data_IF_467867537208
#
_entry.id   IF_467867537208
#
_cell.length_a   1.000
_cell.length_b   1.000
_cell.length_c   1.000
_cell.angle_alpha   90.00
_cell.angle_beta   90.00
_cell.angle_gamma   90.00
#
_symmetry.space_group_name_H-M   'P 1'
#
loop_
_entity.id
_entity.type
_entity.pdbx_description
1 polymer ?
#
# COMPACT_ATOMS: atom_id res chain seq x y z
N UNK A 1 7.15 -14.99 17.52
CA UNK A 1 6.08 -15.94 16.72
C UNK A 1 6.45 -15.30 15.30
N UNK A 2 6.03 -16.10 14.30
CA UNK A 2 5.97 -14.98 12.74
C UNK A 2 4.86 -15.75 12.74
N UNK A 3 4.37 -14.78 11.46
CA UNK A 3 2.78 -14.98 10.99
C UNK A 3 2.82 -15.08 9.67
N UNK A 4 2.19 -15.74 9.12
CA UNK A 4 1.98 -16.25 7.60
C UNK A 4 0.67 -15.33 7.23
N UNK A 5 0.68 -14.61 6.39
CA UNK A 5 -1.04 -13.56 5.62
C UNK A 5 -0.71 -14.49 4.35
N UNK A 6 -1.24 -15.44 4.41
CA UNK A 6 -1.91 -15.61 2.96
C UNK A 6 -2.82 -15.43 2.47
N UNK A 7 -3.12 -14.71 0.46
CA UNK A 7 -3.88 -15.00 0.08
C UNK A 7 -4.86 -15.75 -0.89
N UNK A 8 -5.55 -16.61 -0.14
CA UNK A 8 -6.23 -18.25 -0.63
C UNK A 8 -6.77 -18.05 -1.73
N UNK A 9 -6.70 -16.92 -2.24
CA UNK A 9 -7.29 -16.80 -3.97
C UNK A 9 -6.18 -17.32 -4.88
N UNK A 10 -4.75 -16.94 -4.53
CA UNK A 10 -3.36 -16.95 -5.01
C UNK A 10 -2.96 -18.25 -4.32
N UNK A 11 -2.48 -18.47 -3.70
CA UNK A 11 -2.39 -19.83 -2.50
C UNK A 11 -3.44 -20.90 -2.68
N UNK A 12 -3.58 -21.14 -3.30
CA UNK A 12 -4.98 -22.26 -3.88
C UNK A 12 -4.34 -23.76 -2.42
N UNK A 13 -5.50 -23.74 -1.67
CA UNK A 13 -5.05 -25.17 -0.75
C UNK A 13 -4.04 -24.57 0.36
N UNK A 14 -3.57 -23.21 0.40
CA UNK A 14 -2.77 -22.50 1.24
C UNK A 14 -1.38 -23.73 1.23
N UNK A 15 -1.18 -23.97 0.07
CA UNK A 15 0.12 -24.97 -0.39
C UNK A 15 1.69 -24.59 0.04
N UNK A 16 1.71 -23.20 -0.66
CA UNK A 16 3.29 -22.56 -0.08
C UNK A 16 2.86 -22.17 1.25
N UNK A 17 2.17 -21.85 1.86
CA UNK A 17 2.07 -21.49 3.21
C UNK A 17 1.81 -22.91 3.86
N UNK A 18 1.37 -23.57 4.15
CA UNK A 18 1.86 -25.01 4.53
C UNK A 18 3.24 -25.41 4.57
N UNK A 19 3.27 -25.00 3.23
CA UNK A 19 5.22 -25.46 3.34
C UNK A 19 6.40 -24.67 4.16
N UNK A 20 5.84 -23.43 3.84
CA UNK A 20 7.01 -22.49 5.00
C UNK A 20 5.90 -22.64 6.37
N UNK A 21 5.20 -22.96 6.79
CA UNK A 21 5.08 -23.44 7.69
C UNK A 21 5.67 -24.29 8.68
N UNK A 22 5.83 -25.49 8.14
CA UNK A 22 6.39 -26.92 8.35
C UNK A 22 7.91 -26.04 8.42
N UNK A 23 8.39 -25.64 7.43
CA UNK A 23 10.27 -24.95 7.26
C UNK A 23 10.41 -24.30 8.63
N UNK A 24 9.39 -23.39 9.46
CA UNK A 24 9.74 -22.54 9.84
C UNK A 24 9.27 -23.33 11.66
N UNK A 25 8.70 -24.22 11.62
CA UNK A 25 8.16 -25.27 12.88
C UNK A 25 9.27 -26.10 12.81
N UNK A 26 10.09 -26.60 12.04
CA UNK A 26 10.95 -27.33 12.22
C UNK A 26 12.84 -26.53 12.41
N UNK A 27 12.44 -25.70 12.07
CA UNK A 27 13.15 -24.80 12.42
C UNK A 27 13.14 -23.83 13.94
N UNK A 28 12.20 -24.31 14.72
CA UNK A 28 11.84 -24.11 16.26
C UNK A 28 11.19 -22.43 16.34
N UNK A 29 10.57 -21.92 15.08
CA UNK A 29 10.19 -20.90 15.77
C UNK A 29 8.32 -21.64 15.54
N UNK A 30 7.62 -20.24 16.66
CA UNK A 30 6.47 -20.92 16.48
C UNK A 30 5.63 -20.34 15.28
N UNK A 31 4.40 -20.54 15.29
CA UNK A 31 3.71 -19.98 13.38
C UNK A 31 2.53 -19.93 13.71
N UNK A 32 2.07 -18.50 12.76
CA UNK A 32 -0.13 -18.72 12.85
C UNK A 32 0.19 -18.30 11.29
N UNK A 33 -1.21 -18.93 11.20
CA UNK A 33 -1.78 -18.39 10.00
C UNK A 33 -2.71 -17.74 9.87
N UNK A 34 -2.67 -16.18 9.25
CA UNK A 34 -3.64 -15.19 9.21
C UNK A 34 -4.00 -14.90 7.67
N UNK A 35 -5.39 -15.37 7.23
CA UNK A 35 -5.71 -15.22 6.02
C UNK A 35 -5.98 -13.94 5.36
N UNK A 36 -5.86 -13.34 4.18
CA UNK A 36 -5.95 -12.22 3.99
C UNK A 36 -7.21 -12.38 2.42
N UNK A 37 -8.51 -11.74 2.99
CA UNK A 37 -9.19 -11.79 2.23
C UNK A 37 -9.39 -10.65 1.16
N UNK A 38 -9.69 -10.94 -0.09
CA UNK A 38 -9.72 -9.22 -1.24
C UNK A 38 -11.53 -9.56 -1.74
N UNK A 39 -11.85 -10.68 -1.67
CA UNK A 39 -13.18 -10.83 -2.16
C UNK A 39 -14.23 -11.17 -1.32
N UNK A 40 -15.93 -10.52 -1.44
CA UNK A 40 -16.60 -10.97 -0.86
C UNK A 40 -16.92 -11.75 -0.83
N UNK A 41 -16.47 -13.19 -1.66
CA UNK A 41 -16.54 -14.67 -1.82
C UNK A 41 -14.95 -15.23 -1.43
N UNK A 42 -15.02 -15.79 -0.08
CA UNK A 42 -13.92 -16.52 0.72
C UNK A 42 -13.64 -18.01 0.40
N UNK A 43 -12.83 -17.73 -0.68
CA UNK A 43 -12.03 -19.32 -1.07
C UNK A 43 -12.07 -20.28 0.63
N UNK A 44 -12.39 -21.29 0.53
CA UNK A 44 -12.62 -22.48 0.99
C UNK A 44 -11.28 -22.59 1.79
N UNK A 45 -10.91 -22.58 3.30
CA UNK A 45 -9.52 -23.02 3.66
C UNK A 45 -9.39 -23.91 4.27
N UNK A 46 -8.53 -25.34 3.94
CA UNK A 46 -8.53 -26.51 3.91
C UNK A 46 -8.47 -26.80 5.35
N UNK A 47 -9.17 -28.16 5.56
CA UNK A 47 -9.90 -28.75 7.24
C UNK A 47 -8.14 -28.81 7.81
N UNK A 48 -8.56 -28.62 8.79
CA UNK A 48 -7.58 -28.68 9.93
C UNK A 48 -6.49 -27.64 10.39
N UNK A 49 -6.74 -26.68 9.19
CA UNK A 49 -5.82 -25.64 9.74
C UNK A 49 -6.39 -24.07 10.57
N UNK A 50 -5.69 -24.12 11.50
CA UNK A 50 -6.07 -23.38 12.90
C UNK A 50 -6.10 -21.53 12.09
N UNK A 51 -6.86 -20.83 11.85
CA UNK A 51 -6.65 -19.30 11.11
C UNK A 51 -7.01 -18.58 11.84
N UNK A 52 -6.69 -17.23 12.07
CA UNK A 52 -7.00 -16.34 12.63
C UNK A 52 -6.98 -15.22 11.62
N UNK A 53 -8.03 -13.80 12.13
CA UNK A 53 -8.31 -12.86 11.50
C UNK A 53 -6.90 -11.88 11.56
N UNK A 54 -6.03 -11.39 10.86
CA UNK A 54 -4.79 -9.84 10.88
C UNK A 54 -5.03 -9.37 12.01
N UNK A 55 -6.49 -8.63 12.48
CA UNK A 55 -6.44 -7.91 13.36
C UNK A 55 -5.79 -7.82 15.19
N UNK A 56 -5.93 -9.95 14.97
CA UNK A 56 -6.06 -10.40 16.46
C UNK A 56 -4.24 -10.88 16.26
N UNK A 57 -3.38 -10.18 15.40
CA UNK A 57 -1.70 -10.51 15.63
C UNK A 57 -1.02 -10.07 16.66
N UNK A 58 -0.80 -11.29 17.24
CA UNK A 58 0.13 -11.47 18.80
C UNK A 58 1.44 -10.58 19.07
N UNK A 59 1.35 -9.21 19.91
CA UNK A 59 2.29 -8.37 20.14
C UNK A 59 3.63 -9.11 20.24
N UNK A 60 3.91 -10.84 20.82
CA UNK A 60 5.16 -11.46 20.20
C UNK A 60 5.54 -11.65 18.80
N UNK A 61 5.06 -10.62 17.94
CA UNK A 61 5.17 -11.57 16.08
C UNK A 61 6.43 -10.18 15.95
N UNK A 62 7.73 -11.32 15.21
CA UNK A 62 8.63 -10.25 14.73
C UNK A 62 8.81 -10.82 13.78
N UNK A 63 8.40 -11.40 12.81
CA UNK A 63 8.11 -10.81 11.23
C UNK A 63 6.49 -11.37 10.66
N UNK A 64 6.11 -10.41 9.47
CA UNK A 64 5.21 -11.19 8.76
C UNK A 64 4.97 -11.51 7.55
N UNK A 65 5.19 -12.85 6.89
CA UNK A 65 5.30 -13.67 5.94
C UNK A 65 4.07 -13.24 4.97
N UNK A 66 3.78 -11.94 4.08
CA UNK A 66 3.06 -12.15 3.04
C UNK A 66 3.19 -13.23 1.76
N UNK A 67 1.84 -14.20 1.82
CA UNK A 67 2.37 -14.86 0.37
C UNK A 67 0.87 -14.35 -0.65
N UNK A 68 1.66 -13.73 -1.47
CA UNK A 68 0.57 -13.41 -2.20
C UNK A 68 1.26 -12.16 -3.38
N UNK A 69 0.55 -11.24 -3.73
CA UNK A 69 1.36 -10.07 -4.61
C UNK A 69 1.04 -8.43 -3.41
N UNK A 70 1.39 -7.46 -4.69
CA UNK A 70 0.98 -6.21 -4.09
C UNK A 70 -0.13 -5.60 -3.29
N UNK A 71 -1.37 -5.98 -4.28
CA UNK A 71 -2.36 -5.48 -3.25
C UNK A 71 -2.58 -6.66 -1.67
N UNK A 72 -2.25 -7.85 -1.60
CA UNK A 72 -2.33 -8.42 -0.44
C UNK A 72 -1.18 -7.54 0.71
N UNK A 73 -0.21 -7.34 0.23
CA UNK A 73 1.07 -6.78 1.12
C UNK A 73 0.25 -5.14 1.58
N UNK A 74 -0.14 -4.37 0.39
CA UNK A 74 -1.26 -3.42 0.81
C UNK A 74 -2.20 -4.00 1.81
N UNK A 75 -2.80 -4.48 2.02
CA UNK A 75 -3.85 -5.35 2.86
C UNK A 75 -3.22 -5.57 4.18
N UNK A 76 -2.33 -6.37 3.99
CA UNK A 76 -1.42 -6.69 5.10
C UNK A 76 -1.38 -5.50 6.14
N UNK A 77 -0.45 -4.98 5.37
CA UNK A 77 0.35 -3.02 5.62
C UNK A 77 -0.99 -2.55 6.70
N UNK A 78 -2.09 -2.47 5.96
CA UNK A 78 -3.26 -2.22 6.69
C UNK A 78 -3.87 -2.07 7.99
N UNK A 79 -3.75 -3.36 7.93
CA UNK A 79 -4.54 -3.76 9.11
C UNK A 79 -3.45 -4.35 10.06
N UNK A 80 -2.23 -4.01 10.14
CA UNK A 80 -1.12 -4.35 10.86
C UNK A 80 -1.58 -3.10 12.01
N UNK A 81 -1.80 -3.42 13.65
CA UNK A 81 -1.75 -3.36 15.25
C UNK A 81 -0.05 -2.10 15.18
N UNK A 82 0.57 -3.16 14.71
CA UNK A 82 2.17 -3.09 15.23
C UNK A 82 2.51 -2.19 14.14
N UNK A 83 2.73 -0.99 13.63
CA UNK A 83 3.53 -0.79 12.16
C UNK A 83 5.21 -0.98 12.35
N UNK A 84 5.86 -1.22 13.13
CA UNK A 84 7.21 -1.67 12.96
C UNK A 84 7.83 -2.94 12.70
N UNK A 85 6.27 -3.72 12.54
CA UNK A 85 6.51 -4.88 12.12
C UNK A 85 7.84 -5.71 10.37
N UNK A 86 8.84 -5.93 10.58
CA UNK A 86 8.88 -6.37 9.04
C UNK A 86 8.06 -7.30 8.61
N UNK A 87 7.59 -7.06 7.19
CA UNK A 87 6.79 -7.76 6.53
C UNK A 87 8.03 -8.29 5.29
N UNK A 88 8.25 -9.36 4.83
CA UNK A 88 8.54 -10.34 4.06
C UNK A 88 7.23 -10.70 3.32
N UNK A 89 7.83 -10.14 1.38
CA UNK A 89 6.53 -10.54 0.55
C UNK A 89 7.23 -11.84 -0.24
N UNK A 90 6.78 -12.69 -0.25
CA UNK A 90 6.87 -14.01 -1.18
C UNK A 90 5.40 -13.66 -2.66
N UNK A 91 6.06 -13.33 -3.59
CA UNK A 91 5.14 -13.04 -5.02
C UNK A 91 4.09 -14.50 -5.18
N UNK A 92 2.82 -14.49 -5.00
CA UNK A 92 2.10 -15.26 -6.06
C UNK A 92 1.12 -14.82 -7.05
N UNK A 93 1.99 -14.13 -8.15
CA UNK A 93 1.01 -13.63 -9.52
C UNK A 93 1.88 -12.25 -10.19
N UNK A 94 1.75 -11.84 -10.79
CA UNK A 94 2.89 -10.67 -11.67
C UNK A 94 3.34 -10.31 -10.85
N UNK A 95 4.44 -10.07 -10.94
CA UNK A 95 5.78 -9.79 -10.06
C UNK A 95 5.34 -8.44 -9.77
N UNK A 96 5.27 -8.16 -8.46
CA UNK A 96 4.89 -6.68 -7.63
C UNK A 96 6.61 -6.30 -7.44
N UNK A 97 5.89 -4.99 -7.05
CA UNK A 97 7.76 -3.71 -6.93
C UNK A 97 7.32 -4.35 -5.79
N UNK A 98 6.64 -3.96 -4.64
CA UNK A 98 6.50 -4.56 -2.89
C UNK A 98 7.35 -5.98 -2.68
N UNK A 99 7.54 -7.00 -3.54
CA UNK A 99 8.18 -8.28 -3.82
C UNK A 99 8.96 -8.45 -3.48
N UNK A 100 9.70 -9.00 -2.66
CA UNK A 100 11.27 -9.34 -2.44
C UNK A 100 11.66 -10.95 -2.80
N UNK A 101 10.63 -11.71 -3.38
CA UNK A 101 11.22 -13.54 -3.17
C UNK A 101 9.93 -13.57 -4.55
N UNK A 102 10.18 -14.75 -4.67
CA UNK A 102 9.50 -15.50 -5.76
C UNK A 102 9.67 -17.03 -4.89
N UNK A 103 8.76 -18.26 -5.30
CA UNK A 103 8.07 -19.10 -4.74
C UNK A 103 9.16 -20.36 -5.74
N UNK A 104 9.52 -20.33 -7.03
CA UNK A 104 10.93 -20.99 -7.49
C UNK A 104 12.21 -20.01 -7.40
N UNK A 105 12.45 -19.37 -6.43
CA UNK A 105 13.37 -19.15 -5.73
C UNK A 105 14.63 -20.25 -5.16
N UNK A 106 16.02 -20.85 -5.79
CA UNK A 106 16.56 -21.84 -5.47
C UNK A 106 16.89 -21.49 -4.13
N UNK A 107 17.00 -20.30 -3.71
CA UNK A 107 17.47 -20.10 -2.01
C UNK A 107 16.11 -19.52 -0.80
N UNK A 108 15.40 -19.66 -1.46
CA UNK A 108 13.76 -19.33 -1.41
C UNK A 108 13.82 -20.02 0.77
N UNK A 109 13.91 -21.12 0.80
CA UNK A 109 14.27 -21.68 2.48
C UNK A 109 15.04 -20.93 2.94
N UNK A 110 16.11 -20.80 2.42
CA UNK A 110 17.39 -19.79 3.45
C UNK A 110 17.13 -18.66 3.90
N UNK A 111 16.78 -18.09 2.73
CA UNK A 111 16.05 -16.49 2.56
C UNK A 111 15.15 -16.32 3.87
N UNK A 112 13.79 -17.25 4.11
CA UNK A 112 12.66 -17.45 4.57
C UNK A 112 13.45 -17.59 6.48
N UNK A 113 14.46 -18.42 6.83
CA UNK A 113 14.89 -19.03 7.99
C UNK A 113 15.72 -17.48 8.53
N UNK A 114 16.32 -17.05 7.41
CA UNK A 114 17.43 -15.85 7.51
C UNK A 114 16.75 -14.63 7.70
N UNK A 115 15.49 -14.30 7.70
CA UNK A 115 14.55 -13.23 7.45
C UNK A 115 13.83 -13.39 9.01
N UNK A 116 13.01 -14.41 9.52
CA UNK A 116 13.14 -15.21 10.20
C UNK A 116 13.88 -14.90 11.44
N UNK A 117 15.10 -15.37 11.94
CA UNK A 117 16.15 -14.93 12.68
C UNK A 117 16.38 -12.93 12.89
N UNK A 118 15.56 -12.66 11.80
CA UNK A 118 16.32 -10.83 11.51
C UNK A 118 17.45 -10.86 11.03
N UNK A 119 18.18 -11.06 10.13
CA UNK A 119 19.53 -11.43 9.76
C UNK A 119 19.48 -10.31 8.74
N UNK A 120 18.41 -10.12 7.85
CA UNK A 120 18.48 -8.85 6.77
C UNK A 120 18.30 -7.52 6.72
N UNK A 121 18.41 -7.03 5.89
CA UNK A 121 18.42 -5.80 5.88
C UNK A 121 17.07 -5.44 5.43
N UNK A 122 16.57 -4.41 6.33
CA UNK A 122 14.82 -3.83 6.09
C UNK A 122 14.66 -2.40 5.63
N UNK A 123 14.20 -2.08 4.51
CA UNK A 123 13.82 -0.88 3.45
C UNK A 123 12.82 -0.55 4.11
N UNK A 124 12.68 0.77 4.73
CA UNK A 124 12.11 1.33 4.66
C UNK A 124 10.95 2.26 4.10
N UNK A 125 9.54 1.76 4.32
CA UNK A 125 9.13 3.18 3.41
C UNK A 125 7.85 3.57 3.87
N UNK A 126 7.68 4.93 3.65
CA UNK A 126 7.32 6.37 4.05
C UNK A 126 5.62 5.55 4.15
N UNK A 127 4.64 6.25 4.98
CA UNK A 127 3.31 6.23 4.79
C UNK A 127 2.95 7.72 5.31
N UNK A 128 1.60 7.74 4.01
CA UNK A 128 0.95 9.04 4.47
C UNK A 128 -0.66 9.04 4.91
N UNK A 129 -0.77 10.00 6.54
CA UNK A 129 -1.76 10.25 6.85
C UNK A 129 -2.68 10.75 5.99
N UNK A 130 -4.02 10.43 6.21
CA UNK A 130 -5.18 11.46 5.33
C UNK A 130 -6.21 11.22 6.14
N UNK A 131 -6.50 12.38 6.40
CA UNK A 131 -7.73 12.79 7.37
C UNK A 131 -9.17 13.45 6.39
N UNK A 132 -10.53 13.03 6.23
CA UNK A 132 -11.34 14.04 5.56
C UNK A 132 -11.74 14.53 6.50
N UNK A 133 -12.23 15.90 6.28
CA UNK A 133 -12.41 17.29 6.76
C UNK A 133 -14.16 17.08 6.26
N UNK A 134 -14.77 17.42 6.70
CA UNK A 134 -16.58 17.86 7.03
C UNK A 134 -16.59 19.12 7.79
N UNK A 135 -17.17 20.36 7.41
CA UNK A 135 -17.80 21.01 8.24
C UNK A 135 -16.66 21.69 9.40
N UNK A 136 -15.50 21.94 9.25
CA UNK A 136 -14.31 22.35 9.55
C UNK A 136 -13.80 20.36 11.13
N UNK A 137 -14.50 19.91 11.13
CA UNK A 137 -14.37 18.43 11.53
C UNK A 137 -13.86 17.46 10.75
N UNK A 138 -13.33 16.62 11.70
CA UNK A 138 -12.18 15.16 11.13
C UNK A 138 -13.37 14.00 11.06
N UNK A 139 -13.80 13.77 9.94
CA UNK A 139 -14.98 12.64 9.87
C UNK A 139 -14.72 10.84 9.81
N UNK A 140 -13.53 11.23 9.29
CA UNK A 140 -12.58 9.85 8.39
C UNK A 140 -11.04 10.48 8.76
N UNK A 141 -10.30 9.19 9.28
CA UNK A 141 -9.09 9.16 9.34
C UNK A 141 -8.10 8.04 9.10
N UNK A 142 -7.15 7.99 7.84
CA UNK A 142 -6.61 6.57 7.32
C UNK A 142 -5.19 6.94 7.35
N UNK A 143 -4.31 6.01 6.93
CA UNK A 143 -2.75 6.16 6.37
C UNK A 143 -2.79 5.06 5.27
N UNK A 144 -1.88 5.27 4.05
CA UNK A 144 -1.48 4.76 2.76
C UNK A 144 -0.39 4.34 3.06
N UNK A 145 -0.11 3.21 2.33
CA UNK A 145 1.44 2.93 1.74
C UNK A 145 1.62 3.50 0.53
N UNK A 146 0.40 3.29 -0.30
CA UNK A 146 0.49 3.29 -1.28
C UNK A 146 0.10 4.86 -1.80
N UNK A 147 -1.09 5.26 -1.63
CA UNK A 147 -1.92 6.57 -1.87
C UNK A 147 -3.58 6.99 -1.64
N UNK A 148 -3.62 8.21 -1.45
CA UNK A 148 -4.84 8.25 -1.47
C UNK A 148 -5.35 9.40 -2.83
N UNK A 149 -6.48 9.10 -3.38
CA UNK A 149 -7.24 8.90 -4.56
C UNK A 149 -8.50 10.01 -4.77
N UNK A 150 -8.63 11.01 -5.11
CA UNK A 150 -9.65 11.76 -4.86
C UNK A 150 -10.13 11.56 -6.68
N UNK A 151 -11.38 11.11 -6.94
CA UNK A 151 -11.96 10.80 -8.14
C UNK A 151 -13.68 11.60 -8.53
N UNK A 152 -13.77 11.26 -9.93
CA UNK A 152 -15.32 11.32 -9.90
C UNK A 152 -15.53 10.35 -10.65
N UNK A 153 -17.00 9.88 -10.49
CA UNK A 153 -17.73 8.84 -10.72
C UNK A 153 -17.83 8.56 -12.61
N UNK A 154 -17.20 9.06 -13.23
CA UNK A 154 -17.04 9.60 -14.29
C UNK A 154 -17.69 10.73 -14.87
N UNK A 155 -17.42 11.51 -13.68
CA UNK A 155 -17.49 12.99 -13.97
C UNK A 155 -16.17 14.08 -13.89
N UNK A 156 -16.33 15.00 -14.63
CA UNK A 156 -14.99 15.50 -14.39
C UNK A 156 -15.46 16.76 -13.21
N UNK A 157 -14.64 16.37 -12.45
CA UNK A 157 -15.16 16.97 -10.93
C UNK A 157 -13.58 18.69 -10.91
N UNK A 158 -13.82 19.66 -10.37
CA UNK A 158 -13.08 21.07 -10.13
C UNK A 158 -12.02 20.59 -8.58
N UNK A 159 -10.99 20.28 -9.18
CA UNK A 159 -9.64 20.18 -7.59
C UNK A 159 -9.16 21.63 -7.68
N UNK A 160 -8.70 21.98 -5.88
CA UNK A 160 -7.84 22.87 -6.13
C UNK A 160 -6.78 22.23 -4.83
N UNK A 161 -5.96 21.97 -5.29
CA UNK A 161 -4.50 21.59 -4.16
C UNK A 161 -3.52 22.38 -3.56
N UNK A 162 -3.76 22.50 -2.22
CA UNK A 162 -2.32 23.60 -1.62
C UNK A 162 -1.25 22.65 -1.30
N UNK A 163 -0.18 22.87 -1.34
CA UNK A 163 0.73 22.94 -0.59
C UNK A 163 0.78 23.58 0.53
N UNK A 164 0.92 23.29 1.85
CA UNK A 164 0.59 24.29 3.16
C UNK A 164 -0.31 25.65 2.61
N UNK A 165 -0.36 26.68 2.89
CA UNK A 165 -0.93 28.23 2.26
C UNK A 165 -1.45 28.08 0.82
N UNK A 166 -0.13 27.60 -0.23
CA UNK A 166 -0.01 27.89 -1.21
C UNK A 166 -1.02 26.67 -2.34
N UNK A 167 -1.68 27.52 -3.38
CA UNK A 167 -2.44 26.54 -4.48
C UNK A 167 -0.75 26.44 -5.30
N UNK A 168 -0.79 25.26 -5.46
CA UNK A 168 -0.21 24.01 -6.16
C UNK A 168 -1.03 23.84 -7.62
N UNK A 169 -2.05 23.09 -7.53
CA UNK A 169 -3.03 22.54 -8.94
C UNK A 169 -3.95 23.41 -8.55
N UNK A 170 -5.09 23.98 -9.49
CA UNK A 170 -6.38 24.18 -9.81
C UNK A 170 -6.85 24.31 -10.98
N UNK A 171 -7.44 23.04 -11.34
CA UNK A 171 -8.06 22.74 -12.90
C UNK A 171 -8.93 21.59 -12.27
N UNK A 172 -10.05 21.32 -13.58
CA UNK A 172 -11.39 20.65 -13.53
C UNK A 172 -10.54 19.08 -14.15
N UNK A 173 -10.78 18.27 -13.85
CA UNK A 173 -10.43 16.83 -14.85
C UNK A 173 -10.97 15.78 -13.66
N UNK A 174 -10.88 14.36 -13.95
CA UNK A 174 -11.13 13.41 -13.58
C UNK A 174 -10.75 13.04 -11.80
N UNK A 175 -9.85 13.81 -11.32
CA UNK A 175 -9.27 13.56 -9.99
C UNK A 175 -7.75 13.99 -9.73
N UNK A 176 -7.52 13.10 -8.90
CA UNK A 176 -5.70 13.86 -8.30
C UNK A 176 -5.44 12.43 -7.45
N UNK A 177 -4.06 12.38 -7.38
CA UNK A 177 -3.35 11.24 -6.99
C UNK A 177 -2.55 11.66 -6.35
N UNK A 178 -2.69 11.82 -4.50
CA UNK A 178 -1.38 11.43 -4.13
C UNK A 178 -0.58 10.92 -3.03
N UNK A 179 0.63 10.66 -3.87
CA UNK A 179 1.22 9.39 -3.61
C UNK A 179 2.65 9.52 -2.24
N UNK A 180 2.76 8.15 -1.99
CA UNK A 180 4.42 7.94 -1.64
C UNK A 180 5.22 7.94 -2.56
N UNK A 181 6.75 8.08 -2.47
CA UNK A 181 7.19 7.16 -3.45
C UNK A 181 7.35 5.46 -3.39
N UNK A 182 6.82 4.53 -2.31
CA UNK A 182 6.26 3.24 -2.68
C UNK A 182 5.10 3.29 -3.74
N UNK A 183 4.21 4.38 -3.45
CA UNK A 183 2.92 3.95 -4.63
C UNK A 183 3.18 5.21 -5.84
N UNK A 184 4.24 5.64 -6.21
CA UNK A 184 5.20 6.02 -7.16
C UNK A 184 4.84 4.85 -8.64
N UNK A 185 4.97 3.65 -8.22
CA UNK A 185 4.78 2.50 -9.27
C UNK A 185 3.64 2.18 -9.11
N UNK A 186 2.34 2.68 -8.47
CA UNK A 186 1.38 2.07 -8.69
C UNK A 186 0.15 3.18 -9.55
N UNK A 187 -1.16 4.05 -9.11
CA UNK A 187 -1.77 4.65 -9.80
C UNK A 187 -1.41 6.02 -10.27
N UNK A 188 -0.52 6.17 -9.66
CA UNK A 188 0.32 7.85 -9.96
C UNK A 188 1.06 7.49 -11.25
N UNK A 189 1.57 6.12 -11.61
CA UNK A 189 2.47 5.99 -12.55
C UNK A 189 2.02 6.18 -13.73
N UNK A 190 0.19 5.25 -13.91
CA UNK A 190 -0.21 5.01 -14.75
C UNK A 190 -1.51 6.29 -14.67
N UNK A 191 -1.45 7.46 -14.56
CA UNK A 191 -1.63 8.67 -14.44
C UNK A 191 -0.38 9.72 -14.72
N UNK A 192 0.30 9.11 -15.04
CA UNK A 192 1.57 10.03 -15.69
C UNK A 192 2.31 10.49 -14.78
N UNK A 193 2.64 10.17 -13.40
CA UNK A 193 3.68 10.40 -12.03
C UNK A 193 4.93 9.61 -12.37
N UNK A 194 6.05 10.57 -12.02
CA UNK A 194 7.33 9.94 -12.09
C UNK A 194 7.61 8.86 -11.22
N UNK A 195 8.52 8.25 -11.80
CA UNK A 195 9.04 6.93 -11.17
C UNK A 195 9.70 7.39 -9.82
N UNK A 196 9.46 6.95 -8.56
CA UNK A 196 10.50 7.60 -7.57
C UNK A 196 11.15 6.80 -6.85
N UNK A 197 12.15 6.61 -6.85
CA UNK A 197 13.41 5.35 -5.11
C UNK A 197 12.12 5.05 -4.04
N UNK A 198 11.83 4.42 -3.90
CA UNK A 198 10.86 3.77 -2.74
C UNK A 198 11.58 4.14 -1.53
N UNK A 199 12.39 4.58 -0.91
CA UNK A 199 13.33 4.97 0.26
C UNK A 199 12.99 6.50 0.03
N UNK A 200 13.46 7.18 -0.84
CA UNK A 200 13.12 8.45 -0.64
C UNK A 200 11.89 8.95 0.53
N UNK A 201 11.68 10.50 0.50
CA UNK A 201 10.33 10.83 1.51
C UNK A 201 10.41 11.85 0.92
N UNK A 202 9.10 11.61 -0.02
CA UNK A 202 8.53 12.75 -1.04
C UNK A 202 6.64 12.59 -0.94
N UNK A 203 6.36 13.04 -1.10
CA UNK A 203 4.45 13.59 -1.35
C UNK A 203 4.83 13.70 -2.79
N UNK A 204 3.89 13.33 -4.15
CA UNK A 204 3.73 13.13 -5.21
C UNK A 204 2.21 12.95 -6.00
N UNK A 205 2.26 14.61 -6.15
CA UNK A 205 0.64 14.98 -6.71
C UNK A 205 0.27 14.81 -8.05
N UNK A 206 -0.10 13.97 -8.45
CA UNK A 206 -0.27 13.70 -9.85
C UNK A 206 -2.11 13.63 -10.67
N UNK A 207 -1.85 14.58 -11.29
CA UNK A 207 -3.10 14.85 -11.65
C UNK A 207 -3.84 13.53 -12.82
N UNK A 208 -5.00 13.39 -12.71
CA UNK A 208 -5.95 12.77 -13.39
C UNK A 208 -6.65 13.13 -14.80
N UNK A 209 -6.28 13.21 -15.76
CA UNK A 209 -6.96 13.68 -16.74
C UNK A 209 -7.25 15.02 -16.96
N UNK A 210 -6.16 15.69 -16.44
CA UNK A 210 -6.96 17.38 -16.39
C UNK A 210 -6.84 18.03 -17.60
N UNK A 211 -8.34 18.91 -17.36
CA UNK A 211 -8.21 19.73 -18.64
C UNK A 211 -7.42 21.07 -18.58
N UNK A 212 -6.24 20.85 -17.85
CA UNK A 212 -5.52 22.72 -18.31
C UNK A 212 -4.19 21.86 -18.60
N UNK A 213 -3.12 22.06 -19.61
CA UNK A 213 -1.86 22.29 -20.15
C UNK A 213 -0.97 22.42 -18.88
N UNK A 214 -1.06 23.42 -17.88
CA UNK A 214 0.11 23.67 -16.47
C UNK A 214 -0.87 22.60 -15.49
N UNK A 215 -1.11 21.93 -15.53
CA UNK A 215 -1.25 20.80 -14.52
C UNK A 215 -0.14 20.10 -14.56
N UNK A 216 0.59 19.97 -13.84
CA UNK A 216 1.73 19.20 -13.56
C UNK A 216 1.78 18.55 -12.72
N UNK A 217 2.56 16.90 -12.47
CA UNK A 217 2.71 16.47 -11.31
C UNK A 217 4.22 17.18 -10.43
N UNK A 218 3.79 17.50 -9.61
CA UNK A 218 4.63 18.23 -8.66
C UNK A 218 5.43 16.92 -7.42
N UNK A 219 6.34 16.86 -7.03
CA UNK A 219 7.26 16.22 -5.99
C UNK A 219 7.96 17.19 -5.13
N UNK A 220 7.03 16.89 -3.80
CA UNK A 220 7.35 17.65 -2.73
C UNK A 220 8.07 17.18 -1.77
N UNK A 221 8.60 17.61 -0.87
CA UNK A 221 9.08 17.50 0.44
C UNK A 221 8.33 16.89 1.46
N UNK A 222 8.58 15.94 1.99
CA UNK A 222 7.52 15.04 3.24
C UNK A 222 7.27 15.99 4.45
N UNK A 223 7.90 16.68 4.69
CA UNK A 223 7.49 17.74 5.25
C UNK A 223 6.26 18.69 4.99
N UNK A 224 5.40 18.77 3.96
CA UNK A 224 4.23 19.46 3.37
C UNK A 224 3.54 18.96 4.00
N UNK A 225 2.66 19.92 4.49
CA UNK A 225 1.44 19.85 4.52
C UNK A 225 0.15 19.45 2.89
N UNK A 226 -0.52 18.44 2.48
CA UNK A 226 -1.40 19.04 1.35
C UNK A 226 -2.45 18.56 1.54
N UNK A 227 -3.42 19.84 0.92
CA UNK A 227 -4.99 19.56 1.06
C UNK A 227 -5.52 20.06 0.04
N UNK A 228 -6.81 19.48 -0.36
CA UNK A 228 -7.02 19.06 -1.80
C UNK A 228 -8.58 19.60 -1.12
N UNK A 229 -9.54 20.07 -1.90
CA UNK A 229 -10.28 20.67 -1.73
C UNK A 229 -11.41 20.51 -3.17
N UNK A 230 -12.61 19.90 -3.29
CA UNK A 230 -13.27 19.27 -3.98
C UNK A 230 -14.23 20.52 -4.37
N UNK A 231 -14.90 21.37 -5.03
CA UNK A 231 -15.05 22.60 -5.38
C UNK A 231 -16.59 22.03 -5.87
N UNK A 232 -17.88 22.88 -5.38
CA UNK A 232 -18.89 22.55 -6.21
C UNK A 232 -19.50 21.29 -6.73
N UNK A 233 -19.73 20.39 -6.03
CA UNK A 233 -19.80 18.80 -7.11
C UNK A 233 -21.56 19.23 -7.31
N UNK A 234 -22.10 20.26 -7.26
CA UNK A 234 -23.48 19.80 -7.26
C UNK A 234 -23.88 18.73 -7.68
N UNK A 235 -24.35 18.26 -8.84
CA UNK A 235 -25.46 17.06 -9.24
C UNK A 235 -23.99 16.03 -9.21
N UNK A 236 -22.55 15.93 -9.81
CA UNK A 236 -21.66 15.14 -9.96
C UNK A 236 -21.12 14.86 -8.91
N UNK A 237 -20.58 13.58 -8.52
CA UNK A 237 -20.56 12.70 -7.39
C UNK A 237 -18.60 12.22 -7.56
N UNK A 238 -18.05 12.62 -6.60
CA UNK A 238 -16.31 11.81 -6.17
C UNK A 238 -16.32 11.44 -5.29
N UNK A 239 -15.57 10.20 -4.84
CA UNK A 239 -15.02 9.66 -3.83
C UNK A 239 -13.38 10.12 -3.65
N UNK A 240 -12.67 9.55 -1.88
CA UNK A 240 -11.69 9.17 -2.05
C UNK A 240 -11.44 7.99 -1.37
N UNK A 241 -10.22 7.20 -2.12
CA UNK A 241 -10.38 5.87 -2.24
C UNK A 241 -8.45 5.91 -1.41
N UNK A 242 -8.43 4.81 -0.87
CA UNK A 242 -6.97 4.97 -0.22
C UNK A 242 -6.67 3.41 -0.15
N UNK A 243 -5.00 3.35 -0.87
CA UNK A 243 -4.65 2.06 -1.19
C UNK A 243 -5.49 1.23 -1.78
N UNK A 244 -6.45 2.12 -3.07
CA UNK A 244 -7.35 1.02 -3.53
C UNK A 244 -9.15 0.43 -3.22
N UNK A 245 -8.78 0.39 -1.43
CA UNK A 245 -9.83 -0.41 -0.51
C UNK A 245 -10.81 0.42 0.00
N UNK A 246 -10.88 1.51 0.48
CA UNK A 246 -11.90 2.56 0.96
C UNK A 246 -11.91 3.44 0.15
N UNK A 247 -13.24 3.62 0.04
CA UNK A 247 -13.36 4.15 -1.16
C UNK A 247 -15.15 5.08 0.27
N UNK A 248 -14.96 6.65 0.09
CA UNK A 248 -16.09 7.62 0.76
C UNK A 248 -16.50 8.25 -0.41
N UNK A 249 -17.86 8.03 0.00
CA UNK A 249 -18.40 9.80 -1.05
C UNK A 249 -18.28 10.96 -0.29
N UNK A 250 -18.12 11.92 -1.69
CA UNK A 250 -16.98 13.18 -1.05
C UNK A 250 -18.32 14.00 -1.09
N UNK A 251 -18.31 15.11 -0.43
CA UNK A 251 -19.50 16.32 -0.71
C UNK A 251 -18.63 17.18 -1.56
N UNK A 252 -19.61 18.41 -1.87
CA UNK A 252 -19.04 19.64 -2.16
C UNK A 252 -18.26 19.97 -0.67
N UNK A 253 -17.09 20.97 -0.89
CA UNK A 253 -16.54 21.88 0.29
C UNK A 253 -15.42 20.88 1.02
N UNK A 254 -15.93 19.20 1.01
CA UNK A 254 -14.97 18.35 2.14
C UNK A 254 -13.49 18.62 1.72
N UNK A 255 -12.59 18.95 2.61
CA UNK A 255 -11.29 18.56 2.47
C UNK A 255 -10.57 17.88 2.89
N UNK A 256 -9.97 17.03 1.81
CA UNK A 256 -9.01 16.31 2.22
C UNK A 256 -7.32 16.45 2.48
N UNK A 257 -6.97 16.01 3.87
CA UNK A 257 -5.66 16.59 4.20
C UNK A 257 -4.86 15.70 4.41
N UNK A 258 -3.41 15.53 3.65
CA UNK A 258 -2.76 14.53 3.67
C UNK A 258 -1.34 14.71 4.08
N UNK A 259 -0.71 14.58 4.93
CA UNK A 259 0.90 14.49 5.43
C UNK A 259 1.51 12.60 5.83
N UNK A 260 2.91 13.34 6.18
CA UNK A 260 3.77 12.27 6.01
C UNK A 260 2.92 11.75 7.10
N UNK A 261 3.25 10.11 7.57
CA UNK A 261 3.05 9.79 8.80
C UNK A 261 3.87 9.49 9.83
N UNK A 262 3.62 9.62 10.98
CA UNK A 262 4.45 9.12 12.15
C UNK A 262 5.14 7.56 12.09
N UNK A 263 4.26 6.59 11.13
CA UNK A 263 4.51 5.88 11.05
C UNK A 263 5.24 4.78 9.92
N UNK A 264 5.64 4.06 9.82
CA UNK A 264 6.85 3.47 8.66
C UNK A 264 6.36 2.37 7.98
N UNK A 265 6.53 1.59 7.31
CA UNK A 265 6.18 0.08 6.85
C UNK A 265 7.88 -0.16 6.59
N UNK A 266 8.42 -1.74 6.90
CA UNK A 266 9.21 -1.80 6.65
C UNK A 266 9.48 -3.36 6.04
N UNK A 267 10.06 -3.00 4.85
CA UNK A 267 9.96 -4.47 4.00
C UNK A 267 11.24 -5.51 4.12
N UNK A 268 11.32 -6.61 4.32
CA UNK A 268 12.74 -7.02 4.35
C UNK A 268 13.21 -7.29 2.67
N UNK A 269 14.45 -6.77 3.10
CA UNK A 269 15.58 -6.61 1.61
C UNK A 269 16.42 -7.80 1.48
N UNK A 270 16.29 -8.57 0.47
CA UNK A 270 17.59 -9.27 0.31
C UNK A 270 18.75 -8.84 -0.37
N UNK A 271 18.63 -7.47 -1.14
CA UNK A 271 19.38 -6.70 -1.89
C UNK A 271 20.04 -7.59 -3.14
N UNK A 272 19.05 -8.61 -3.39
CA UNK A 272 19.32 -9.13 -4.96
C UNK A 272 19.26 -8.56 -6.28
N UNK A 273 17.86 -7.73 -5.88
CA UNK A 273 18.01 -6.70 -7.45
C UNK A 273 17.89 -5.92 -7.02
N UNK A 274 18.49 -4.57 -7.55
CA UNK A 274 18.15 -3.47 -7.38
C UNK A 274 16.98 -2.23 -7.62
N UNK A 275 16.04 -1.42 -7.56
CA UNK A 275 14.87 -1.31 -7.71
C UNK A 275 15.07 -1.04 -9.02
N UNK A 276 16.14 -0.30 -9.57
CA UNK A 276 16.28 -0.18 -10.79
C UNK A 276 15.93 -1.27 -12.15
N UNK A 277 16.40 -2.52 -11.74
CA UNK A 277 17.16 -3.49 -12.22
C UNK A 277 14.96 -3.93 -12.80
N UNK A 278 14.08 -3.98 -11.17
CA UNK A 278 12.77 -4.72 -11.43
C UNK A 278 11.87 -3.30 -12.01
N UNK A 279 11.81 -1.97 -12.12
CA UNK A 279 11.46 -1.39 -12.82
C UNK A 279 11.20 -1.11 -14.60
N UNK A 280 13.26 -1.79 -14.79
CA UNK A 280 13.43 -1.92 -15.83
C UNK A 280 12.18 -3.85 -16.86
N UNK A 281 12.27 -4.30 -15.59
CA UNK A 281 11.67 -5.60 -16.20
C UNK A 281 10.18 -5.42 -16.68
N UNK A 282 10.07 -4.57 -15.53
CA UNK A 282 8.56 -4.30 -15.60
C UNK A 282 7.81 -3.46 -16.66
N UNK A 283 8.78 -2.52 -17.15
CA UNK A 283 8.27 -1.70 -18.30
C UNK A 283 8.55 -2.03 -19.72
N UNK A 284 9.25 -3.30 -20.08
CA UNK A 284 9.33 -3.76 -21.15
C UNK A 284 8.18 -4.65 -21.44
#
# INVERSE_FOLDING_TARGET
MIAICPNPYRDTELELTLKLRSLLEENGFTVGVFPVFSDPVEPAIPEGIETRDISYLPRDTTLVIIVGGDGTTLAVARNLKYKDLPLLCVNLGTKGFMASLEPEDSELNDKIIRAARGEEKLSRRMCIDIDLIRDGKIIYSDSALNDAVIHGYGDTIRINAKSDENTVLDYAGDGIVIATPTGSTGYSMSAGGPIVEPESENIILTPICAHALGAKTYVLTQNREVTVKTQKLHTRKAYLAIDGNSIYDLQSEDIIRVRRSGHCIYLVDFAARSFFEIVAEKLQ
#
